data_IF_222072131780
#
_entry.id   IF_222072131780
#
_cell.length_a   1.000
_cell.length_b   1.000
_cell.length_c   1.000
_cell.angle_alpha   90.00
_cell.angle_beta   90.00
_cell.angle_gamma   90.00
#
_symmetry.space_group_name_H-M   'P 1'
#
loop_
_entity.id
_entity.type
_entity.pdbx_description
1 polymer ?
#
# COMPACT_ATOMS: atom_id res chain seq x y z
N UNK A 1 0.59 16.92 18.61
CA UNK A 1 0.85 15.55 18.99
C UNK A 1 1.85 15.60 19.96
N UNK A 2 0.98 14.86 21.18
CA UNK A 2 2.11 15.14 22.66
C UNK A 2 2.96 13.88 23.21
N UNK A 3 3.65 13.74 24.14
CA UNK A 3 3.99 12.58 24.58
C UNK A 3 3.12 11.43 24.99
N UNK A 4 2.99 10.60 24.57
CA UNK A 4 2.08 9.43 24.80
C UNK A 4 1.26 9.44 23.69
N UNK A 5 1.43 9.99 22.32
CA UNK A 5 0.40 9.59 21.43
C UNK A 5 1.04 8.75 20.71
N UNK A 6 -0.01 7.55 20.00
CA UNK A 6 0.24 6.90 19.08
C UNK A 6 0.19 7.32 17.58
N UNK A 7 1.52 6.91 16.67
CA UNK A 7 1.58 7.31 15.65
C UNK A 7 0.96 5.83 14.74
N UNK A 8 -0.01 6.02 13.68
CA UNK A 8 -0.36 4.72 13.05
C UNK A 8 -0.13 5.03 11.86
N UNK A 9 0.38 3.53 11.32
CA UNK A 9 1.08 3.71 10.17
C UNK A 9 0.99 2.33 9.00
N UNK A 10 1.18 2.63 8.17
CA UNK A 10 0.48 1.72 6.97
C UNK A 10 2.01 1.32 6.28
N UNK A 11 3.02 2.12 6.43
CA UNK A 11 4.40 1.85 5.99
C UNK A 11 4.76 0.52 6.49
N UNK A 12 6.29 0.39 6.09
CA UNK A 12 6.55 -0.81 6.58
C UNK A 12 7.98 -0.37 7.57
N UNK A 13 8.52 0.60 6.90
CA UNK A 13 10.31 1.22 7.61
C UNK A 13 9.96 2.15 8.57
N UNK A 14 9.59 2.36 8.60
CA UNK A 14 9.32 3.96 10.25
C UNK A 14 9.91 4.98 9.80
N UNK A 15 10.03 5.50 8.56
CA UNK A 15 10.51 6.75 8.31
C UNK A 15 9.65 7.65 8.73
N UNK A 16 7.84 7.80 9.06
CA UNK A 16 7.40 8.92 9.21
C UNK A 16 7.68 8.99 10.74
N UNK A 17 7.72 7.70 11.31
CA UNK A 17 7.47 8.13 12.85
C UNK A 17 8.85 8.75 13.00
N UNK A 18 9.96 8.33 12.68
CA UNK A 18 11.43 8.57 12.62
C UNK A 18 11.64 10.07 12.53
N UNK A 19 10.95 10.76 11.89
CA UNK A 19 11.34 11.75 10.90
C UNK A 19 9.97 12.60 12.17
N UNK A 20 9.31 12.87 12.88
CA UNK A 20 8.45 13.08 13.18
C UNK A 20 8.94 12.87 14.62
N UNK A 21 9.69 12.05 15.76
CA UNK A 21 10.30 11.98 16.54
C UNK A 21 11.20 13.30 16.55
N UNK A 22 12.22 13.08 15.59
CA UNK A 22 12.99 14.48 15.39
C UNK A 22 12.40 15.64 15.30
N UNK A 23 11.14 15.86 14.64
CA UNK A 23 10.65 17.41 14.96
C UNK A 23 9.86 17.44 15.61
N UNK A 24 9.89 16.76 16.60
CA UNK A 24 8.99 16.84 18.01
C UNK A 24 9.76 16.70 19.49
N UNK A 25 10.95 16.39 19.53
CA UNK A 25 12.28 16.18 20.22
C UNK A 25 11.72 15.47 21.32
N UNK A 26 10.96 13.85 20.94
CA UNK A 26 10.33 13.29 22.10
C UNK A 26 9.74 11.92 21.19
N UNK A 27 9.96 10.82 22.07
CA UNK A 27 9.48 9.67 20.93
C UNK A 27 8.07 9.01 21.28
N UNK A 28 7.46 8.72 20.15
CA UNK A 28 6.30 8.20 19.61
C UNK A 28 5.86 6.72 19.75
N UNK A 29 4.76 6.21 20.01
CA UNK A 29 5.01 4.53 20.38
C UNK A 29 4.34 4.11 18.73
N UNK A 30 5.43 3.08 17.94
CA UNK A 30 4.52 2.95 16.53
C UNK A 30 3.21 1.98 16.78
N UNK A 31 2.48 2.33 15.68
CA UNK A 31 1.38 1.12 15.73
C UNK A 31 1.60 0.93 13.90
N UNK A 32 2.37 -0.06 14.00
CA UNK A 32 2.88 0.02 12.25
C UNK A 32 1.79 -1.49 11.58
N UNK A 33 1.22 -1.45 10.54
CA UNK A 33 0.36 -2.21 10.03
C UNK A 33 1.60 -3.83 9.79
N UNK A 34 2.62 -3.39 9.16
CA UNK A 34 3.77 -4.48 8.85
C UNK A 34 5.16 -4.03 9.05
N UNK A 35 6.38 -4.48 9.44
CA UNK A 35 7.53 -4.16 9.45
C UNK A 35 8.72 -4.94 8.57
N UNK A 36 9.24 -4.03 7.58
CA UNK A 36 10.57 -4.39 7.13
C UNK A 36 12.12 -4.33 8.13
N UNK A 37 13.26 -4.99 7.82
CA UNK A 37 14.31 -4.78 8.18
C UNK A 37 14.59 -3.43 8.90
N UNK A 38 14.16 -2.01 8.40
CA UNK A 38 14.79 -0.98 8.80
C UNK A 38 13.89 -0.62 9.95
N UNK A 39 12.28 -0.55 10.25
CA UNK A 39 11.55 -0.34 11.13
C UNK A 39 12.55 -0.87 12.25
N UNK A 40 12.91 -2.53 12.34
CA UNK A 40 13.63 -3.09 13.63
C UNK A 40 15.11 -2.60 13.57
N UNK A 41 15.52 -2.08 12.72
CA UNK A 41 17.06 -1.00 13.08
C UNK A 41 17.08 -0.29 13.75
N UNK A 42 15.71 0.56 13.82
CA UNK A 42 15.13 2.16 13.64
C UNK A 42 14.92 1.97 15.17
N UNK A 43 13.95 1.03 15.38
CA UNK A 43 13.00 1.32 16.49
C UNK A 43 13.32 0.03 17.74
N UNK A 44 13.49 0.29 19.42
CA UNK A 44 13.79 -0.84 19.98
C UNK A 44 11.81 -1.58 19.91
N UNK A 45 12.10 -2.81 20.61
CA UNK A 45 10.60 -3.52 20.18
C UNK A 45 9.89 -2.89 21.26
N UNK A 46 10.21 -2.19 22.15
CA UNK A 46 9.20 -1.47 22.84
C UNK A 46 8.58 -0.21 22.23
N UNK A 47 8.50 0.33 21.15
CA UNK A 47 8.87 1.37 21.04
C UNK A 47 7.92 1.28 19.87
N UNK A 48 7.27 -0.08 19.19
CA UNK A 48 6.38 -0.19 18.04
C UNK A 48 5.93 -1.07 18.18
N UNK A 49 4.83 -1.49 18.00
CA UNK A 49 3.98 -2.69 17.82
C UNK A 49 3.46 -2.89 16.39
N UNK A 50 3.76 -4.29 15.87
CA UNK A 50 3.35 -4.56 14.17
C UNK A 50 2.22 -5.57 14.02
N UNK A 51 1.20 -5.02 13.40
CA UNK A 51 -0.02 -5.92 13.41
C UNK A 51 0.61 -6.95 12.96
N UNK A 52 0.70 -6.64 11.24
CA UNK A 52 0.89 -8.31 10.32
C UNK A 52 2.58 -8.80 10.50
N UNK A 53 2.54 -9.57 10.66
CA UNK A 53 3.95 -10.16 10.54
C UNK A 53 5.13 -10.69 11.58
N UNK A 54 4.74 -10.38 12.41
CA UNK A 54 5.21 -9.69 13.87
C UNK A 54 5.87 -10.74 14.16
N UNK A 55 7.61 -10.63 14.23
CA UNK A 55 8.40 -11.45 14.52
C UNK A 55 9.19 -12.24 13.24
N UNK A 56 8.17 -12.26 12.24
CA UNK A 56 8.33 -13.05 10.95
C UNK A 56 8.41 -12.71 9.45
N UNK A 57 9.17 -12.46 8.47
CA UNK A 57 9.43 -12.27 7.45
C UNK A 57 7.74 -11.93 6.36
N UNK A 58 7.73 -10.76 6.64
CA UNK A 58 6.58 -10.62 5.52
C UNK A 58 6.42 -11.86 4.57
N UNK A 59 5.57 -12.55 3.85
CA UNK A 59 5.41 -12.89 2.49
C UNK A 59 5.94 -12.23 1.23
N UNK A 60 6.61 -12.12 0.25
CA UNK A 60 6.91 -11.69 -0.87
C UNK A 60 5.32 -10.69 -1.66
N UNK A 61 4.90 -11.89 -1.63
CA UNK A 61 3.27 -11.74 -1.79
C UNK A 61 2.80 -10.17 -1.95
N UNK A 62 2.83 -10.27 0.01
CA UNK A 62 2.42 -8.75 0.40
C UNK A 62 3.20 -8.15 -0.28
N UNK A 63 4.13 -7.99 -0.12
CA UNK A 63 4.79 -7.00 -1.11
C UNK A 63 5.33 -6.63 -2.34
N UNK A 64 4.43 -7.83 -3.10
CA UNK A 64 4.47 -7.64 -4.42
C UNK A 64 2.40 -6.73 -4.73
N UNK A 65 1.85 -6.48 -3.44
CA UNK A 65 1.05 -5.93 -3.41
C UNK A 65 0.92 -4.12 -2.84
N UNK A 66 1.85 -4.22 -1.58
CA UNK A 66 1.49 -2.89 -0.65
C UNK A 66 1.49 -1.89 -1.44
N UNK A 67 2.07 -1.69 -2.60
CA UNK A 67 1.77 -0.26 -3.09
C UNK A 67 0.15 -0.33 -3.48
N UNK A 68 -0.19 -1.30 -3.69
CA UNK A 68 -1.97 -0.71 -4.10
C UNK A 68 -3.01 -0.59 -2.82
N UNK A 69 -2.66 -1.96 -1.58
CA UNK A 69 -2.62 -1.16 -0.34
C UNK A 69 -2.39 0.24 0.14
N UNK A 70 -1.60 0.93 -0.01
CA UNK A 70 -1.37 2.22 0.26
C UNK A 70 -2.25 3.15 -0.70
N UNK A 71 -2.11 2.96 -1.95
CA UNK A 71 -3.25 3.66 -2.40
C UNK A 71 -4.82 3.43 -2.34
N UNK A 72 -5.10 2.33 -1.63
CA UNK A 72 -6.64 2.25 -1.43
C UNK A 72 -6.59 3.00 -0.14
N UNK A 73 -5.61 3.15 0.80
CA UNK A 73 -5.69 3.98 2.09
C UNK A 73 -5.85 5.45 2.28
N UNK A 74 -4.99 5.86 1.09
CA UNK A 74 -4.33 6.47 0.57
C UNK A 74 -5.32 8.28 0.23
N UNK A 75 -5.22 9.54 0.63
CA UNK A 75 -5.98 10.04 0.14
C UNK A 75 -5.84 10.86 -0.73
N UNK A 76 -6.81 11.84 -1.77
CA UNK A 76 -6.44 12.03 -3.17
C UNK A 76 -5.78 13.85 -2.57
N UNK A 77 -4.79 13.81 -1.99
CA UNK A 77 -4.91 15.35 -1.66
C UNK A 77 -3.27 15.56 -1.97
N UNK A 78 -2.94 14.66 -2.64
CA UNK A 78 -1.46 15.01 -3.21
C UNK A 78 -0.12 14.52 -1.57
N UNK A 79 1.02 14.20 -2.45
CA UNK A 79 1.75 14.30 -1.34
C UNK A 79 2.43 15.42 -0.54
N UNK A 80 2.54 15.26 0.21
CA UNK A 80 3.47 16.48 1.28
C UNK A 80 5.22 16.69 1.35
N UNK A 81 5.32 17.83 -0.01
CA UNK A 81 6.26 17.87 0.01
C UNK A 81 7.41 19.04 1.61
N UNK A 82 6.51 19.27 1.95
CA UNK A 82 7.07 20.38 2.99
C UNK A 82 6.29 20.66 3.95
N UNK A 83 6.54 21.90 4.47
CA UNK A 83 6.02 23.21 5.06
C UNK A 83 6.27 24.67 4.88
N UNK A 84 5.71 25.43 5.38
CA UNK A 84 6.20 26.66 4.73
C UNK A 84 5.00 27.33 6.23
N UNK A 85 5.54 28.43 6.24
CA UNK A 85 5.71 29.53 7.23
C UNK A 85 4.50 30.61 6.72
N UNK A 86 2.85 30.55 6.68
CA UNK A 86 2.55 31.68 6.34
C UNK A 86 1.73 32.93 7.31
N UNK A 87 1.11 33.64 7.08
CA UNK A 87 0.26 34.54 7.40
C UNK A 87 -0.76 33.89 8.10
N UNK A 88 -0.29 33.43 9.69
CA UNK A 88 -1.96 32.60 10.04
C UNK A 88 -1.04 31.21 10.74
N UNK A 89 0.06 30.58 10.49
CA UNK A 89 0.55 29.17 10.80
C UNK A 89 1.40 29.02 10.18
N UNK A 90 1.43 27.32 10.15
CA UNK A 90 2.28 26.60 9.41
C UNK A 90 1.38 26.18 8.47
N UNK A 91 1.40 25.96 7.15
CA UNK A 91 0.66 25.48 5.84
C UNK A 91 1.76 24.04 5.34
N UNK A 92 1.02 23.03 4.96
CA UNK A 92 1.88 22.22 4.07
C UNK A 92 1.94 21.99 2.83
N UNK A 93 2.84 22.09 2.28
CA UNK A 93 3.13 22.20 0.96
C UNK A 93 2.98 20.83 -0.20
N UNK A 94 2.20 20.73 -0.72
CA UNK A 94 2.11 19.52 -1.30
C UNK A 94 2.10 19.58 -3.24
N UNK A 95 2.23 18.37 -3.53
CA UNK A 95 2.35 17.91 -4.57
C UNK A 95 0.87 18.35 -5.56
N UNK A 96 0.73 18.55 -6.92
CA UNK A 96 -0.52 19.04 -7.01
C UNK A 96 -1.26 17.46 -6.87
N UNK A 97 -3.00 17.69 -6.40
CA UNK A 97 -3.61 17.14 -6.39
C UNK A 97 -3.96 16.07 -7.21
N UNK A 98 -4.17 15.10 -7.22
CA UNK A 98 -4.13 13.44 -8.16
C UNK A 98 -5.83 14.13 -8.33
N UNK A 99 -6.53 14.04 -9.44
CA UNK A 99 -7.77 13.70 -10.08
C UNK A 99 -8.37 12.82 -8.78
N UNK A 100 -9.90 12.86 -8.48
CA UNK A 100 -10.51 12.36 -7.51
C UNK A 100 -10.71 10.63 -8.35
N UNK A 101 -10.35 9.85 -7.66
CA UNK A 101 -10.63 8.85 -8.23
C UNK A 101 -11.94 8.19 -7.99
N UNK A 102 -13.38 7.95 -8.18
CA UNK A 102 -14.79 7.99 -7.69
C UNK A 102 -14.61 5.98 -7.33
N UNK A 103 -13.93 5.45 -7.63
CA UNK A 103 -12.99 4.00 -7.20
C UNK A 103 -12.93 3.70 -5.90
N UNK A 104 -11.82 4.31 -5.38
CA UNK A 104 -10.56 4.73 -4.59
C UNK A 104 -12.33 5.21 -3.06
N UNK A 105 -12.87 6.39 -3.28
CA UNK A 105 -13.83 6.93 -2.83
C UNK A 105 -14.97 5.77 -2.01
N UNK A 106 -15.71 4.70 -3.12
CA UNK A 106 -16.43 3.92 -3.10
C UNK A 106 -15.61 2.57 -1.98
N UNK A 107 -14.42 2.15 -2.56
CA UNK A 107 -13.88 1.15 -1.77
C UNK A 107 -13.61 1.76 -0.15
N UNK A 108 -13.45 3.12 -0.16
CA UNK A 108 -12.94 3.66 1.37
C UNK A 108 -14.37 3.35 2.35
N UNK A 109 -15.51 3.86 1.03
CA UNK A 109 -16.80 4.00 1.83
C UNK A 109 -17.42 2.97 2.22
N UNK A 110 -16.87 1.39 1.50
CA UNK A 110 -17.18 0.43 2.07
C UNK A 110 -16.61 -0.11 3.07
N UNK A 111 -15.23 0.00 3.49
CA UNK A 111 -14.22 0.08 4.73
C UNK A 111 -15.32 0.94 5.62
N UNK A 112 -15.28 1.83 5.74
CA UNK A 112 -15.92 2.59 6.95
C UNK A 112 -17.38 1.98 7.19
N UNK A 113 -17.99 1.37 6.46
CA UNK A 113 -19.23 0.69 6.13
C UNK A 113 -19.25 -0.63 7.63
N UNK A 114 -17.73 -1.57 6.68
CA UNK A 114 -17.54 -2.90 7.32
C UNK A 114 -17.32 -2.45 8.98
N UNK A 115 -16.38 -1.29 8.81
CA UNK A 115 -15.75 -0.85 10.36
C UNK A 115 -16.96 -0.74 11.42
N UNK A 116 -17.85 0.35 11.04
CA UNK A 116 -19.14 0.70 11.70
C UNK A 116 -19.58 -0.31 12.20
N UNK A 117 -20.50 -1.51 10.88
CA UNK A 117 -21.34 -2.80 11.19
C UNK A 117 -20.30 -3.91 12.23
N UNK A 118 -18.79 -3.84 12.13
CA UNK A 118 -18.01 -5.00 12.89
C UNK A 118 -18.56 -4.01 13.97
N UNK A 119 -17.94 -2.85 14.66
CA UNK A 119 -17.73 -2.52 15.52
C UNK A 119 -19.24 -2.47 16.65
N UNK A 120 -20.21 -1.98 15.65
CA UNK A 120 -21.69 -2.46 16.39
C UNK A 120 -21.80 -4.05 16.72
N UNK A 121 -21.07 -4.66 16.38
CA UNK A 121 -22.04 -6.21 16.53
C UNK A 121 -21.38 -7.05 17.24
N UNK A 122 -21.80 -7.71 17.77
CA UNK A 122 -21.35 -8.94 18.63
C UNK A 122 -19.85 -9.57 18.85
N UNK A 123 -19.37 -8.89 17.77
CA UNK A 123 -17.93 -9.67 17.25
C UNK A 123 -16.89 -8.29 17.81
N UNK A 124 -17.51 -7.14 18.17
CA UNK A 124 -16.51 -6.15 18.81
C UNK A 124 -15.81 -6.75 20.26
N UNK A 125 -14.58 -6.39 19.58
CA UNK A 125 -13.53 -6.92 21.05
C UNK A 125 -13.04 -8.18 20.80
N UNK A 126 -13.43 -9.12 19.37
CA UNK A 126 -13.05 -10.48 19.08
C UNK A 126 -11.32 -10.02 18.25
N UNK A 127 -10.73 -10.51 18.90
CA UNK A 127 -9.04 -10.49 18.38
C UNK A 127 -9.08 -11.48 16.90
N UNK A 128 -8.94 -10.28 15.49
CA UNK A 128 -8.95 -10.89 14.47
C UNK A 128 -7.73 -11.37 14.49
N UNK A 129 -7.54 -12.55 13.72
CA UNK A 129 -5.79 -13.17 13.81
C UNK A 129 -5.41 -12.44 12.39
N UNK A 130 -4.07 -12.02 12.43
CA UNK A 130 -3.35 -10.99 11.53
C UNK A 130 -3.51 -11.45 9.89
N UNK A 131 -3.39 -13.45 9.97
CA UNK A 131 -3.47 -13.84 8.76
C UNK A 131 -5.12 -13.84 8.39
N UNK A 132 -5.75 -14.19 9.07
CA UNK A 132 -7.12 -14.01 8.81
C UNK A 132 -7.40 -12.39 7.49
N UNK A 133 -7.22 -11.52 8.75
CA UNK A 133 -7.21 -10.16 8.41
C UNK A 133 -6.66 -10.10 6.95
N UNK A 134 -5.63 -10.45 6.66
CA UNK A 134 -4.78 -10.10 5.43
C UNK A 134 -4.85 -11.21 4.40
N UNK A 135 -5.63 -12.31 4.15
CA UNK A 135 -5.76 -13.12 3.26
C UNK A 135 -6.59 -13.12 2.33
N UNK A 136 -7.85 -12.34 2.49
CA UNK A 136 -8.44 -11.55 1.41
C UNK A 136 -7.46 -11.01 0.43
N UNK A 137 -6.35 -10.06 0.99
CA UNK A 137 -5.83 -8.48 0.16
C UNK A 137 -4.32 -9.99 -0.15
N UNK A 138 -3.94 -10.91 -0.18
CA UNK A 138 -3.13 -11.57 -0.72
C UNK A 138 -4.00 -12.93 -1.59
N UNK A 139 -4.62 -12.89 -1.69
CA UNK A 139 -5.77 -13.50 -2.88
C UNK A 139 -6.04 -12.68 -3.81
N UNK A 140 -6.51 -11.60 -3.35
CA UNK A 140 -6.32 -10.34 -4.45
C UNK A 140 -5.31 -10.08 -5.29
N UNK A 141 -3.63 -10.24 -4.24
CA UNK A 141 -2.32 -9.58 -5.00
C UNK A 141 -2.31 -11.19 -6.25
N UNK A 142 -2.39 -12.00 -5.33
CA UNK A 142 -1.72 -13.55 -6.70
C UNK A 142 -2.98 -13.83 -7.41
N UNK A 143 -4.36 -13.78 -7.35
CA UNK A 143 -5.04 -13.94 -8.18
C UNK A 143 -6.56 -13.29 -8.52
N UNK A 144 -5.92 -12.27 -9.09
CA UNK A 144 -7.24 -11.19 -9.23
C UNK A 144 -8.56 -11.94 -10.06
N UNK A 145 -9.69 -11.50 -10.00
CA UNK A 145 -10.59 -11.48 -10.76
C UNK A 145 -10.38 -10.71 -11.80
N UNK A 146 -10.93 -10.62 -13.06
CA UNK A 146 -11.06 -9.80 -14.73
C UNK A 146 -11.79 -8.53 -13.89
N UNK A 147 -12.71 -8.52 -13.20
CA UNK A 147 -13.31 -7.56 -12.33
C UNK A 147 -12.09 -6.89 -11.71
N UNK A 148 -12.28 -7.24 -10.77
CA UNK A 148 -10.76 -6.69 -9.93
C UNK A 148 -9.87 -6.44 -10.87
N UNK A 149 -9.06 -6.71 -11.65
CA UNK A 149 -7.66 -6.37 -12.46
C UNK A 149 -8.52 -4.86 -13.43
N UNK A 150 -9.96 -5.27 -13.76
CA UNK A 150 -10.22 -4.00 -14.42
C UNK A 150 -10.85 -2.90 -13.69
N UNK A 151 -11.16 -2.98 -12.64
CA UNK A 151 -11.50 -1.76 -11.13
C UNK A 151 -10.07 -0.95 -10.55
N UNK A 152 -8.90 -2.12 -10.87
CA UNK A 152 -7.79 -1.24 -9.99
C UNK A 152 -7.15 -1.30 -10.72
N UNK A 153 -6.71 -1.92 -12.21
CA UNK A 153 -5.33 -2.04 -13.09
C UNK A 153 -4.94 -0.48 -13.07
N UNK A 154 -5.93 0.62 -13.72
CA UNK A 154 -5.15 1.48 -13.77
C UNK A 154 -5.33 2.41 -13.04
N UNK A 155 -5.55 2.24 -11.56
CA UNK A 155 -5.41 3.12 -10.43
C UNK A 155 -3.34 3.44 -10.54
N UNK A 156 -3.42 4.60 -10.10
CA UNK A 156 -1.55 5.14 -10.02
C UNK A 156 -1.46 5.65 -8.66
N UNK A 157 -0.02 5.00 -8.75
CA UNK A 157 0.72 5.53 -6.97
C UNK A 157 1.74 6.10 -7.27
N UNK A 158 2.02 7.31 -5.89
CA UNK A 158 3.07 8.75 -6.38
C UNK A 158 4.03 7.72 -5.44
N UNK A 159 4.87 7.24 -5.66
CA UNK A 159 6.31 7.05 -5.22
C UNK A 159 7.68 7.63 -6.15
N UNK A 160 8.00 8.94 -5.68
CA UNK A 160 8.89 9.47 -6.25
C UNK A 160 8.77 9.61 -8.19
N UNK A 161 7.28 9.72 -8.25
CA UNK A 161 6.54 9.54 -9.84
C UNK A 161 5.43 8.83 -9.36
N UNK A 162 4.30 9.08 -10.53
CA UNK A 162 3.35 8.55 -10.86
C UNK A 162 3.43 7.27 -11.42
N UNK A 163 3.08 6.53 -11.03
CA UNK A 163 3.28 4.50 -11.90
C UNK A 163 2.09 4.18 -11.56
N UNK A 164 1.61 3.62 -12.39
CA UNK A 164 0.00 2.80 -12.75
C UNK A 164 0.79 1.14 -12.14
N UNK A 165 -0.73 0.90 -11.11
CA UNK A 165 -0.49 -0.26 -10.57
C UNK A 165 -0.30 -1.42 -11.54
N UNK A 166 -1.14 -1.82 -12.47
CA UNK A 166 -1.13 -2.92 -13.86
C UNK A 166 -1.61 -2.48 -15.26
N UNK A 167 -1.48 -1.18 -15.67
CA UNK A 167 -1.68 -0.79 -17.33
C UNK A 167 -1.05 -1.12 -18.08
N UNK A 168 -0.58 -2.67 -18.57
CA UNK A 168 0.15 -2.75 -19.83
C UNK A 168 -0.45 -2.04 -21.09
N UNK A 169 0.15 -1.73 -21.95
CA UNK A 169 -0.26 -1.51 -23.39
C UNK A 169 -0.98 -3.35 -23.64
N UNK A 170 -1.34 -2.93 -25.06
CA UNK A 170 -1.95 -4.16 -25.66
C UNK A 170 -1.00 -5.73 -26.23
N UNK A 171 -1.07 -6.92 -25.53
CA UNK A 171 -0.05 -7.86 -26.08
C UNK A 171 0.40 -7.73 -27.31
N UNK A 172 -0.30 -7.68 -28.56
CA UNK A 172 0.17 -7.34 -29.54
C UNK A 172 1.40 -6.08 -29.89
N UNK A 173 0.92 -5.30 -28.95
CA UNK A 173 2.29 -4.09 -29.02
C UNK A 173 3.42 -4.61 -28.58
N UNK A 174 3.62 -5.15 -27.35
CA UNK A 174 4.54 -5.79 -26.78
C UNK A 174 5.59 -7.05 -27.88
N UNK A 175 5.16 -7.93 -28.39
CA UNK A 175 5.66 -8.70 -29.36
C UNK A 175 6.83 -7.71 -30.28
N UNK A 176 6.52 -6.34 -30.65
CA UNK A 176 7.38 -6.07 -31.80
C UNK A 176 8.00 -4.70 -30.85
N UNK A 177 7.85 -4.58 -29.59
CA UNK A 177 8.06 -3.45 -28.67
C UNK A 177 8.78 -4.35 -27.46
N UNK A 178 9.42 -4.90 -27.21
CA UNK A 178 10.19 -6.30 -26.10
C UNK A 178 11.08 -5.08 -24.77
N UNK A 179 11.22 -4.01 -25.55
CA UNK A 179 12.16 -2.83 -24.56
C UNK A 179 11.19 -2.49 -23.48
N UNK A 180 10.26 -2.28 -24.45
CA UNK A 180 8.36 -1.27 -23.36
C UNK A 180 8.32 -2.28 -22.71
N UNK A 181 7.90 -3.28 -23.10
CA UNK A 181 7.14 -4.31 -22.00
C UNK A 181 8.36 -4.20 -20.79
N UNK A 182 9.54 -4.54 -20.84
CA UNK A 182 10.45 -4.49 -19.84
C UNK A 182 10.39 -3.22 -18.93
N UNK A 183 10.24 -2.37 -19.81
CA UNK A 183 10.12 -1.04 -18.89
C UNK A 183 9.19 -0.90 -18.35
N UNK A 184 7.75 -0.96 -18.82
CA UNK A 184 6.39 -1.06 -18.17
C UNK A 184 6.76 -1.78 -17.24
N UNK A 185 6.74 -3.25 -17.27
CA UNK A 185 6.73 -4.31 -16.43
C UNK A 185 7.72 -3.25 -14.77
N UNK A 186 8.75 -2.82 -15.48
CA UNK A 186 9.55 -2.61 -14.20
C UNK A 186 8.65 -1.39 -13.48
N UNK A 187 8.03 -0.56 -14.42
CA UNK A 187 7.15 0.44 -13.11
C UNK A 187 5.83 0.04 -12.81
N UNK A 188 5.52 -0.39 -13.09
CA UNK A 188 4.02 -1.26 -13.33
C UNK A 188 4.39 -1.65 -11.46
N UNK A 189 3.16 -1.18 -10.32
CA UNK A 189 3.25 -1.29 -8.83
C UNK A 189 3.03 -3.05 -8.96
N UNK A 190 2.09 -2.89 -9.34
CA UNK A 190 1.08 -4.77 -9.23
C UNK A 190 1.97 -5.70 -10.62
N UNK A 191 2.76 -5.86 -10.20
CA UNK A 191 3.74 -7.24 -11.57
C UNK A 191 2.67 -8.28 -11.50
N UNK A 192 1.90 -8.84 -10.92
CA UNK A 192 0.76 -10.23 -10.92
C UNK A 192 -0.03 -9.44 -12.21
N UNK A 193 -0.55 -8.29 -11.43
CA UNK A 193 -1.79 -8.11 -12.47
C UNK A 193 -1.75 -7.29 -13.65
N UNK A 194 -0.52 -6.71 -13.93
CA UNK A 194 0.30 -6.20 -14.95
C UNK A 194 0.40 -7.80 -15.65
N UNK A 195 1.02 -8.85 -15.47
CA UNK A 195 1.13 -10.03 -16.22
C UNK A 195 -0.29 -10.28 -16.54
N UNK A 196 -0.88 -10.29 -15.68
CA UNK A 196 -2.34 -10.99 -16.02
C UNK A 196 -3.37 -10.40 -17.18
N UNK A 197 -2.97 -9.27 -17.23
CA UNK A 197 -3.79 -7.91 -18.01
C UNK A 197 -2.68 -8.15 -19.58
N UNK A 198 -1.70 -8.10 -19.06
CA UNK A 198 -0.68 -8.10 -20.67
C UNK A 198 -0.68 -9.30 -21.05
N UNK A 199 -1.02 -10.54 -20.74
CA UNK A 199 -1.16 -12.01 -21.40
C UNK A 199 -2.39 -12.30 -20.76
N UNK A 200 -3.61 -12.76 -21.16
CA UNK A 200 -4.80 -12.83 -20.88
C UNK A 200 -4.93 -14.52 -20.95
N UNK A 201 -3.89 -15.47 -20.74
CA UNK A 201 -4.08 -16.70 -21.05
C UNK A 201 -4.34 -17.22 -18.62
N UNK A 202 -5.30 -18.12 -18.94
CA UNK A 202 -5.26 -18.91 -17.63
C UNK A 202 -4.08 -19.47 -16.96
N UNK A 203 -3.09 -19.01 -16.73
CA UNK A 203 -2.01 -19.29 -16.00
C UNK A 203 -1.91 -18.28 -14.81
N UNK A 204 -0.75 -19.52 -13.79
CA UNK A 204 -0.99 -19.15 -12.20
C UNK A 204 -0.21 -17.93 -12.46
N UNK A 205 -0.25 -16.98 -12.43
CA UNK A 205 0.96 -15.60 -12.65
C UNK A 205 1.03 -15.68 -11.38
N UNK A 206 0.47 -15.58 -10.29
CA UNK A 206 1.36 -15.38 -9.10
C UNK A 206 2.64 -16.13 -8.41
N UNK A 207 2.20 -17.76 -8.80
CA UNK A 207 3.20 -18.43 -8.58
C UNK A 207 4.19 -18.34 -9.57
N UNK A 208 4.09 -18.01 -10.58
CA UNK A 208 5.56 -17.93 -11.77
C UNK A 208 6.21 -16.93 -11.40
N UNK A 209 5.50 -15.43 -10.95
CA UNK A 209 5.84 -14.07 -10.55
C UNK A 209 7.01 -14.81 -9.36
N UNK A 210 6.47 -15.46 -7.79
CA UNK A 210 7.25 -15.99 -6.76
C UNK A 210 8.38 -16.45 -7.36
N UNK A 211 8.39 -17.73 -8.66
CA UNK A 211 9.46 -18.43 -8.85
C UNK A 211 10.30 -17.35 -9.58
N UNK A 212 10.03 -16.40 -10.20
CA UNK A 212 11.05 -15.84 -10.73
C UNK A 212 11.87 -14.90 -9.87
N UNK A 213 11.76 -14.41 -9.30
CA UNK A 213 12.37 -13.78 -7.81
C UNK A 213 13.06 -14.48 -6.89
N UNK A 214 13.17 -15.75 -7.08
CA UNK A 214 14.01 -16.36 -6.20
C UNK A 214 15.45 -15.94 -6.71
#
# INVERSE_FOLDING_TARGET
>A
ICPGDFLVDIGSGGTTQLLLERLLQFPLHGLQLSADDRLRTRFAPDQTEVFLFDGKPAPRLYWAGQPMLERLLSQDVGATLGYCAEKGGIVRVRTARQPAEPRIAQIQSGVRRFAAAWRDSVLNGQPIPPQRAIAPFLRLVESPTALQLDLLGDLTVEDGGTYPLAAPQHTAHYLTHPRQARRDFAEARWKIGFLQRAVPLPLPYGKLYLKLKK
#
